data_IF_960447238608
#
_entry.id   IF_960447238608
#
_cell.length_a   1.000
_cell.length_b   1.000
_cell.length_c   1.000
_cell.angle_alpha   90.00
_cell.angle_beta   90.00
_cell.angle_gamma   90.00
#
_symmetry.space_group_name_H-M   'P 1'
#
loop_
_entity.id
_entity.type
_entity.pdbx_description
1 polymer ?
#
# COMPACT_ATOMS: atom_id res chain seq x y z
N UNK A 1 -5.97 -18.72 18.59
CA UNK A 1 -4.35 -19.40 17.10
C UNK A 1 -3.65 -18.25 17.06
N UNK A 2 -2.60 -18.35 16.90
CA UNK A 2 -1.19 -16.92 16.89
C UNK A 2 -1.10 -16.56 15.79
N UNK A 3 -1.42 -15.21 15.57
CA UNK A 3 -1.17 -14.49 14.53
C UNK A 3 -0.06 -13.22 14.16
N UNK A 4 -0.30 -12.22 13.36
CA UNK A 4 1.12 -11.22 13.18
C UNK A 4 1.52 -10.45 14.98
N UNK A 5 1.07 -10.25 15.39
CA UNK A 5 1.18 -9.85 17.23
C UNK A 5 1.48 -11.06 18.20
N UNK A 6 1.14 -12.10 18.40
CA UNK A 6 1.98 -13.18 19.07
C UNK A 6 2.71 -13.43 18.16
N UNK A 7 3.17 -13.34 16.84
CA UNK A 7 4.35 -13.79 15.99
C UNK A 7 5.29 -12.67 16.22
N UNK A 8 5.19 -11.79 16.41
CA UNK A 8 6.38 -10.49 16.66
C UNK A 8 6.71 -10.11 18.56
N UNK A 9 6.08 -11.42 19.27
CA UNK A 9 6.53 -11.04 20.55
C UNK A 9 7.50 -12.62 20.92
N UNK A 10 6.46 -13.51 19.97
CA UNK A 10 7.30 -15.10 20.28
C UNK A 10 8.18 -15.64 19.58
N UNK A 11 8.42 -14.70 18.67
CA UNK A 11 9.34 -14.89 17.28
C UNK A 11 10.84 -14.59 17.93
N UNK A 12 12.17 -15.32 18.61
CA UNK A 12 13.12 -15.05 19.21
C UNK A 12 14.52 -15.45 18.33
N UNK A 13 13.87 -16.15 17.10
CA UNK A 13 15.24 -16.55 16.27
C UNK A 13 15.55 -15.32 15.48
N UNK A 14 16.85 -14.65 15.53
CA UNK A 14 17.30 -13.58 14.79
C UNK A 14 17.34 -14.29 12.91
N UNK A 15 17.55 -12.90 12.54
CA UNK A 15 17.19 -13.22 10.98
C UNK A 15 18.53 -14.25 9.83
N UNK A 16 19.78 -14.62 11.45
CA UNK A 16 20.68 -15.21 10.77
C UNK A 16 19.92 -17.13 11.16
N UNK A 17 19.36 -17.33 12.08
CA UNK A 17 18.71 -18.60 12.45
C UNK A 17 17.78 -18.61 11.86
N UNK A 18 16.79 -17.44 11.67
CA UNK A 18 15.50 -18.16 10.53
C UNK A 18 15.57 -16.80 9.74
N UNK A 19 15.58 -17.13 8.10
CA UNK A 19 15.59 -16.23 7.16
C UNK A 19 14.47 -15.25 7.36
N UNK A 20 14.76 -14.22 6.80
CA UNK A 20 13.84 -13.06 6.24
C UNK A 20 12.20 -13.44 5.45
N UNK A 21 11.35 -13.64 6.05
CA UNK A 21 9.76 -14.20 5.62
C UNK A 21 8.97 -13.68 5.36
N UNK A 22 7.81 -14.00 4.92
CA UNK A 22 6.51 -13.66 3.80
C UNK A 22 5.86 -12.93 5.70
N UNK A 23 6.04 -13.63 7.01
CA UNK A 23 5.08 -12.92 8.30
C UNK A 23 6.06 -12.02 8.58
N UNK A 24 7.44 -11.97 8.59
CA UNK A 24 7.78 -10.46 8.55
C UNK A 24 7.65 -9.43 7.85
N UNK A 25 7.44 -9.66 6.59
CA UNK A 25 6.88 -8.81 5.81
C UNK A 25 5.78 -8.08 5.67
N UNK A 26 5.26 -9.11 6.14
CA UNK A 26 3.84 -8.40 6.64
C UNK A 26 3.78 -7.54 7.94
N UNK A 27 4.47 -8.10 8.89
CA UNK A 27 4.99 -7.16 9.93
C UNK A 27 5.33 -5.70 10.01
N UNK A 28 6.46 -5.70 9.06
CA UNK A 28 6.79 -4.67 8.58
C UNK A 28 6.39 -3.89 7.58
N UNK A 29 4.92 -4.44 7.00
CA UNK A 29 4.15 -3.79 6.22
C UNK A 29 2.86 -3.17 6.54
N UNK A 30 2.79 -3.84 7.79
CA UNK A 30 1.69 -3.73 8.68
C UNK A 30 2.25 -2.39 9.72
N UNK A 31 3.23 -1.91 9.94
CA UNK A 31 4.23 -1.00 10.93
C UNK A 31 3.96 0.18 9.91
N UNK A 32 4.15 0.13 8.60
CA UNK A 32 4.12 1.09 7.88
C UNK A 32 2.86 2.46 7.99
N UNK A 33 1.50 1.29 8.47
CA UNK A 33 0.51 2.48 9.34
C UNK A 33 0.80 3.49 10.02
N UNK A 34 2.07 2.96 10.99
CA UNK A 34 1.94 3.94 12.22
C UNK A 34 2.22 5.10 11.33
N UNK A 35 2.12 6.41 12.20
CA UNK A 35 2.41 7.78 12.04
C UNK A 35 4.21 7.87 12.64
N UNK A 36 4.80 7.55 11.70
CA UNK A 36 6.54 7.70 12.01
C UNK A 36 7.03 8.66 13.11
N UNK A 37 7.37 8.68 13.69
CA UNK A 37 7.68 10.29 14.75
C UNK A 37 9.35 10.28 14.00
N UNK A 38 9.03 11.61 14.81
CA UNK A 38 10.26 13.02 13.99
C UNK A 38 11.42 12.22 14.19
N UNK A 39 12.09 11.08 15.15
CA UNK A 39 13.58 10.48 15.04
C UNK A 39 13.65 9.78 13.99
N UNK A 40 12.45 9.16 13.26
CA UNK A 40 12.70 8.55 12.06
C UNK A 40 13.04 9.39 11.09
N UNK A 41 14.05 8.78 10.34
CA UNK A 41 14.52 9.84 9.61
C UNK A 41 13.56 10.10 7.77
N UNK A 42 13.89 10.94 8.00
CA UNK A 42 13.02 10.71 6.48
C UNK A 42 13.58 11.20 5.01
N UNK A 43 13.15 10.40 4.07
CA UNK A 43 13.75 10.88 2.59
C UNK A 43 13.92 12.63 2.70
N UNK A 44 14.87 12.65 2.35
CA UNK A 44 15.10 14.07 1.86
C UNK A 44 15.86 14.12 0.13
N UNK A 45 15.46 15.18 -0.17
CA UNK A 45 15.86 16.06 -1.89
C UNK A 45 16.43 16.96 -1.99
N UNK A 46 17.69 17.23 -2.55
CA UNK A 46 18.76 18.39 -2.79
C UNK A 46 18.61 18.48 -4.10
N UNK A 47 18.03 19.79 -5.12
CA UNK A 47 18.21 20.40 -5.94
C UNK A 47 19.72 20.23 -6.32
N UNK A 48 20.36 19.89 -7.74
CA UNK A 48 21.94 19.97 -7.82
C UNK A 48 22.26 20.99 -8.03
N UNK A 49 23.34 21.52 -7.03
CA UNK A 49 23.54 23.15 -7.41
C UNK A 49 23.99 23.52 -9.03
N UNK A 50 23.13 24.17 -9.24
CA UNK A 50 23.40 25.36 -10.88
C UNK A 50 25.03 25.24 -10.62
N UNK A 51 25.97 24.88 -11.13
CA UNK A 51 27.25 25.14 -11.33
C UNK A 51 27.42 26.31 -11.06
N UNK A 52 27.52 26.87 -10.20
CA UNK A 52 27.68 28.62 -10.30
C UNK A 52 28.99 28.94 -10.45
N UNK A 53 28.58 29.66 -12.42
CA UNK A 53 29.86 30.34 -12.97
C UNK A 53 30.80 31.23 -11.98
N UNK A 54 32.21 30.90 -12.19
CA UNK A 54 33.00 31.33 -11.28
C UNK A 54 33.03 32.54 -11.89
N UNK A 55 32.53 33.30 -10.89
CA UNK A 55 32.59 34.76 -10.45
C UNK A 55 34.13 34.88 -9.89
N UNK A 56 35.49 35.71 -10.19
CA UNK A 56 35.95 35.84 -9.06
C UNK A 56 35.82 37.31 -8.64
N UNK A 57 35.12 37.08 -7.47
CA UNK A 57 35.06 38.46 -6.28
C UNK A 57 35.14 37.81 -5.29
N UNK A 58 36.08 38.10 -4.57
CA UNK A 58 36.93 38.12 -2.86
C UNK A 58 35.74 38.13 -2.10
N UNK A 59 34.90 37.26 -1.66
CA UNK A 59 34.09 37.06 -0.46
C UNK A 59 34.63 36.18 -0.04
N UNK A 60 34.37 35.80 1.23
CA UNK A 60 34.53 34.29 2.07
C UNK A 60 33.18 33.49 1.78
N UNK A 61 33.70 32.05 1.75
CA UNK A 61 32.60 31.27 1.59
C UNK A 61 31.68 31.19 2.40
N UNK A 62 30.48 31.70 2.39
CA UNK A 62 29.39 31.26 2.79
C UNK A 62 29.15 30.62 3.94
N UNK A 63 28.92 30.96 5.23
CA UNK A 63 28.85 30.08 6.54
C UNK A 63 27.92 28.86 6.34
N UNK A 64 27.95 27.56 7.26
CA UNK A 64 27.38 26.30 6.69
C UNK A 64 25.67 26.52 7.30
N UNK A 65 24.97 28.11 7.19
CA UNK A 65 23.83 28.21 7.94
C UNK A 65 22.62 28.17 6.85
N UNK A 66 23.34 27.64 5.57
CA UNK A 66 22.34 27.89 4.46
C UNK A 66 21.91 26.67 4.58
N UNK A 67 21.80 25.34 5.20
CA UNK A 67 20.79 24.10 5.16
C UNK A 67 19.90 24.42 5.68
N UNK A 68 18.91 23.76 4.63
CA UNK A 68 17.51 24.41 5.30
C UNK A 68 17.49 23.43 6.92
N UNK A 69 16.78 24.39 7.75
CA UNK A 69 16.59 23.77 8.69
C UNK A 69 15.57 23.52 9.78
N UNK A 70 14.74 23.34 8.20
CA UNK A 70 13.37 22.64 9.53
C UNK A 70 13.07 21.26 8.62
N UNK A 71 12.77 20.29 9.24
CA UNK A 71 12.28 18.92 8.54
C UNK A 71 11.05 19.26 7.84
N UNK A 72 10.27 20.36 7.59
CA UNK A 72 9.22 20.48 7.15
C UNK A 72 9.18 21.00 5.43
N UNK A 73 10.60 22.08 5.49
CA UNK A 73 11.04 21.98 4.37
C UNK A 73 11.50 21.56 3.32
N UNK A 74 12.86 20.51 4.14
CA UNK A 74 12.81 19.24 3.41
C UNK A 74 11.71 18.19 2.86
N UNK A 75 10.87 18.01 3.90
CA UNK A 75 9.75 16.91 3.20
C UNK A 75 8.91 17.83 2.15
N UNK A 76 9.17 18.98 1.83
CA UNK A 76 8.18 19.74 0.65
C UNK A 76 8.87 19.73 -0.44
N UNK A 77 10.58 19.39 -0.58
CA UNK A 77 11.11 19.06 -1.09
C UNK A 77 11.28 17.79 -1.91
N UNK A 78 11.38 17.15 -0.63
CA UNK A 78 10.88 15.51 -1.40
C UNK A 78 9.53 15.52 -2.03
N UNK A 79 8.33 16.21 -1.57
CA UNK A 79 7.21 15.94 -1.80
C UNK A 79 7.30 16.92 -2.92
N UNK A 80 7.91 17.45 -3.98
CA UNK A 80 7.74 18.57 -5.00
C UNK A 80 8.43 17.59 -6.14
N UNK A 81 9.63 16.99 -5.83
CA UNK A 81 10.24 15.80 -6.80
C UNK A 81 9.73 14.29 -6.87
N UNK A 82 9.15 13.67 -5.24
CA UNK A 82 8.63 12.58 -5.72
C UNK A 82 6.73 12.66 -6.81
N UNK A 83 6.66 13.70 -6.40
CA UNK A 83 4.96 14.28 -6.70
C UNK A 83 4.89 15.59 -7.91
N UNK A 84 6.11 15.96 -8.48
CA UNK A 84 6.09 17.14 -9.40
C UNK A 84 6.06 16.10 -10.82
N UNK A 85 5.89 17.42 -11.57
CA UNK A 85 6.46 16.63 -13.02
C UNK A 85 7.77 17.03 -13.72
N UNK A 86 8.58 17.69 -13.22
CA UNK A 86 9.78 18.07 -12.83
C UNK A 86 11.21 16.42 -13.28
N UNK A 87 11.82 16.82 -14.52
CA UNK A 87 12.60 15.83 -15.09
C UNK A 87 14.20 16.03 -14.45
N UNK A 88 14.16 17.32 -13.06
CA UNK A 88 15.24 17.40 -12.77
C UNK A 88 16.41 16.28 -12.04
N UNK A 89 17.16 16.33 -12.47
CA UNK A 89 18.67 15.35 -12.09
C UNK A 89 18.07 15.49 -10.18
N UNK A 90 18.19 15.06 -9.66
CA UNK A 90 17.87 15.54 -7.91
C UNK A 90 18.88 14.22 -7.24
N UNK A 91 19.65 14.64 -5.72
CA UNK A 91 20.26 14.09 -5.33
C UNK A 91 19.42 13.61 -3.98
N UNK A 92 19.09 12.50 -3.89
CA UNK A 92 18.82 12.47 -2.36
C UNK A 92 19.80 12.04 -1.32
N UNK A 93 19.10 12.42 0.06
CA UNK A 93 19.62 11.82 1.19
C UNK A 93 18.64 11.26 2.51
N UNK A 94 19.50 10.18 2.91
CA UNK A 94 19.05 9.70 4.51
C UNK A 94 19.45 9.74 5.11
N UNK A 95 19.28 10.86 6.29
CA UNK A 95 20.13 10.64 7.22
C UNK A 95 19.97 9.27 8.11
N UNK A 96 21.34 9.06 9.14
CA UNK A 96 21.71 8.21 9.75
C UNK A 96 19.92 7.16 10.16
N UNK A 97 19.73 6.25 9.80
CA UNK A 97 18.83 5.61 9.80
C UNK A 97 18.74 5.21 11.14
N UNK A 98 17.52 5.08 12.12
CA UNK A 98 17.19 5.14 13.36
C UNK A 98 16.86 3.55 13.93
N UNK A 99 17.13 2.76 14.62
CA UNK A 99 17.00 1.70 15.04
C UNK A 99 15.53 1.16 15.68
N UNK A 100 14.97 0.23 15.91
CA UNK A 100 12.98 -0.10 15.85
C UNK A 100 13.15 0.70 17.30
N UNK A 101 13.92 0.41 18.14
CA UNK A 101 13.60 0.15 19.66
C UNK A 101 13.91 2.09 19.83
N UNK A 102 13.84 2.95 18.95
CA UNK A 102 13.67 4.42 18.97
C UNK A 102 12.79 4.29 18.70
N UNK A 103 11.83 3.95 18.23
CA UNK A 103 9.66 4.13 18.16
C UNK A 103 9.38 4.22 19.64
N UNK A 104 10.19 3.32 20.43
CA UNK A 104 9.17 3.52 22.05
C UNK A 104 9.64 5.14 22.43
N UNK A 105 9.46 5.90 21.79
CA UNK A 105 9.97 7.73 22.80
C UNK A 105 8.47 8.14 23.24
N UNK A 106 8.51 8.64 24.54
CA UNK A 106 7.30 8.65 25.16
C UNK A 106 6.49 9.45 24.86
N UNK A 107 7.44 10.93 24.35
CA UNK A 107 6.89 12.22 24.07
C UNK A 107 6.19 11.91 22.56
N UNK A 108 6.52 11.18 21.92
CA UNK A 108 5.95 10.82 20.08
C UNK A 108 4.97 9.47 20.39
N UNK A 109 5.27 8.54 21.53
CA UNK A 109 4.22 7.31 21.14
C UNK A 109 3.03 7.33 21.22
N UNK A 110 2.12 8.91 21.47
CA UNK A 110 0.99 8.42 21.58
C UNK A 110 0.18 9.24 20.05
N UNK A 111 1.20 10.14 19.64
CA UNK A 111 0.55 10.13 18.43
C UNK A 111 0.81 9.61 17.32
N UNK A 112 1.64 8.49 17.44
CA UNK A 112 2.13 7.45 16.08
C UNK A 112 0.75 6.95 15.75
N UNK A 113 -0.20 6.78 16.52
CA UNK A 113 -1.66 6.14 16.25
C UNK A 113 -2.67 6.81 15.96
N UNK A 114 -2.56 8.13 15.57
CA UNK A 114 -3.62 9.17 15.35
C UNK A 114 -4.48 8.72 14.08
N UNK A 115 -3.74 8.30 12.87
CA UNK A 115 -4.37 7.72 11.54
C UNK A 115 -5.11 6.75 11.91
N UNK A 116 -5.33 5.68 12.28
CA UNK A 116 -5.28 4.28 12.60
C UNK A 116 -6.23 3.70 13.89
N UNK A 117 -7.05 5.24 14.01
CA UNK A 117 -7.69 4.94 15.60
C UNK A 117 -8.57 2.95 16.13
N UNK A 118 -9.29 2.85 14.75
CA UNK A 118 -9.60 1.48 15.06
C UNK A 118 -9.03 0.23 15.45
N UNK A 119 -7.26 0.16 15.32
CA UNK A 119 -6.39 -1.12 15.61
C UNK A 119 -5.50 -0.32 16.74
N UNK A 120 -5.75 0.68 16.82
CA UNK A 120 -4.67 1.74 17.89
C UNK A 120 -3.89 0.68 18.68
N UNK A 121 -4.70 -0.52 19.68
CA UNK A 121 -4.30 -1.33 20.61
C UNK A 121 -3.26 -2.09 19.51
N UNK A 122 -3.68 -3.15 18.72
CA UNK A 122 -3.10 -4.08 18.19
C UNK A 122 -1.49 -3.15 17.58
N UNK A 123 -1.69 -2.25 17.13
CA UNK A 123 -0.76 -1.43 16.50
C UNK A 123 0.24 -1.39 17.29
N UNK A 124 -0.26 -0.57 18.95
CA UNK A 124 0.79 0.05 19.75
C UNK A 124 1.53 -1.39 20.57
N UNK A 125 0.46 -2.35 20.60
CA UNK A 125 1.49 -3.64 20.80
C UNK A 125 1.84 -4.41 19.64
N UNK A 126 2.11 -4.06 18.67
CA UNK A 126 3.43 -4.27 17.39
C UNK A 126 3.94 -3.43 17.70
N UNK A 127 4.42 -2.28 17.70
CA UNK A 127 5.74 -1.51 18.02
C UNK A 127 5.90 -1.64 18.90
N UNK A 128 5.64 -1.67 20.25
CA UNK A 128 6.30 -2.20 21.59
C UNK A 128 6.89 -4.01 21.36
N UNK A 129 6.14 -4.51 20.62
CA UNK A 129 7.08 -5.89 20.66
C UNK A 129 8.10 -5.68 19.51
N UNK A 130 8.19 -5.00 18.16
CA UNK A 130 8.89 -5.43 17.30
C UNK A 130 9.80 -4.34 17.76
N UNK A 131 10.17 -3.09 19.18
CA UNK A 131 10.98 -2.10 19.45
C UNK A 131 11.71 -3.54 20.97
N UNK A 132 11.30 -4.18 21.76
CA UNK A 132 11.42 -4.97 22.55
C UNK A 132 12.08 -6.64 21.74
N UNK A 133 11.97 -7.22 20.49
CA UNK A 133 11.77 -8.16 20.11
C UNK A 133 13.39 -9.12 19.97
N UNK A 134 13.98 -9.98 19.89
CA UNK A 134 15.39 -10.12 19.34
C UNK A 134 15.54 -9.98 18.46
N UNK A 135 14.51 -10.26 17.38
CA UNK A 135 14.21 -10.32 15.90
C UNK A 135 14.43 -9.24 15.45
N UNK A 136 13.58 -8.08 16.15
CA UNK A 136 13.30 -7.20 15.43
C UNK A 136 14.20 -5.81 15.50
N UNK A 137 14.37 -5.71 16.92
CA UNK A 137 14.93 -4.44 17.78
C UNK A 137 16.03 -3.59 17.03
N UNK A 138 17.07 -4.29 16.24
CA UNK A 138 18.39 -3.83 15.76
C UNK A 138 17.90 -3.34 14.33
N UNK A 139 17.04 -3.95 13.96
CA UNK A 139 16.94 -3.15 12.52
C UNK A 139 16.44 -1.49 12.24
N UNK A 140 17.34 -1.39 11.69
CA UNK A 140 17.68 -0.03 11.42
C UNK A 140 16.03 0.33 10.20
N UNK A 141 15.71 1.63 10.72
CA UNK A 141 14.61 2.08 9.62
C UNK A 141 14.64 3.72 9.58
N UNK A 142 14.40 4.26 8.81
CA UNK A 142 14.50 5.48 8.04
C UNK A 142 13.98 5.36 6.82
N UNK A 143 14.48 6.33 5.70
CA UNK A 143 14.01 7.23 4.57
C UNK A 143 12.44 7.05 4.36
N UNK A 144 11.92 7.94 5.65
CA UNK A 144 10.15 8.03 5.36
C UNK A 144 9.32 9.18 4.85
N UNK A 145 9.10 8.86 3.89
CA UNK A 145 8.17 9.67 3.33
C UNK A 145 6.70 9.10 3.40
N UNK A 146 6.26 10.55 3.56
CA UNK A 146 4.44 10.64 3.49
C UNK A 146 3.77 11.74 2.38
N UNK A 147 3.24 11.43 1.40
CA UNK A 147 1.96 12.44 1.09
C UNK A 147 0.82 12.49 0.44
N UNK A 148 -0.28 13.03 0.87
CA UNK A 148 -1.24 12.91 0.89
C UNK A 148 -2.15 14.46 -0.08
N UNK A 149 -3.24 14.29 -0.81
CA UNK A 149 -3.66 15.09 -1.77
C UNK A 149 -5.41 14.85 -1.57
N UNK A 150 -5.75 14.95 -0.79
CA UNK A 150 -7.21 15.15 -0.60
C UNK A 150 -8.35 16.11 -1.26
N UNK A 151 -7.32 17.90 -1.27
CA UNK A 151 -8.13 18.34 -1.81
C UNK A 151 -8.47 19.16 -3.09
N UNK A 152 -8.63 17.90 -4.11
CA UNK A 152 -8.82 17.98 -5.67
C UNK A 152 -10.00 17.69 -6.17
N UNK A 153 -11.08 18.62 -6.34
CA UNK A 153 -12.14 18.21 -7.47
C UNK A 153 -11.58 17.10 -8.85
N UNK A 154 -10.94 17.02 -9.45
CA UNK A 154 -10.29 16.24 -9.69
C UNK A 154 -10.25 14.71 -9.20
N UNK A 155 -10.86 13.40 -9.22
CA UNK A 155 -10.84 12.57 -8.38
C UNK A 155 -9.85 11.97 -9.10
N UNK A 156 -9.26 12.15 -10.22
CA UNK A 156 -7.91 11.20 -10.43
C UNK A 156 -6.46 11.67 -9.78
N UNK A 157 -6.30 12.92 -9.05
CA UNK A 157 -5.61 13.04 -8.75
C UNK A 157 -5.28 12.89 -7.04
N UNK A 158 -6.41 12.75 -6.46
CA UNK A 158 -6.28 11.85 -5.16
C UNK A 158 -5.38 10.93 -4.74
N UNK A 159 -4.75 10.94 -3.78
CA UNK A 159 -3.27 10.47 -3.33
C UNK A 159 -3.20 10.45 -1.51
N UNK A 160 -3.10 9.08 -1.77
CA UNK A 160 -2.57 8.68 0.05
C UNK A 160 -1.19 7.92 -0.32
N UNK A 161 -0.08 8.17 0.04
CA UNK A 161 0.84 7.57 -0.50
C UNK A 161 1.55 7.85 1.42
N UNK A 162 2.30 6.45 1.47
CA UNK A 162 3.59 6.62 2.57
C UNK A 162 4.61 5.56 2.38
N UNK A 163 5.83 5.73 2.66
CA UNK A 163 6.43 4.48 2.35
C UNK A 163 7.92 4.78 3.42
N UNK A 164 8.41 3.68 4.23
CA UNK A 164 9.51 3.71 5.03
C UNK A 164 10.92 2.52 3.80
N UNK A 165 11.88 2.40 4.69
CA UNK A 165 12.95 1.57 4.61
C UNK A 165 13.16 0.90 5.66
N UNK A 166 13.39 -0.74 5.66
CA UNK A 166 13.99 -1.40 6.51
C UNK A 166 15.50 -1.79 6.23
N UNK A 167 16.65 -1.62 7.11
CA UNK A 167 17.66 -2.48 6.47
C UNK A 167 18.10 -3.66 7.57
N UNK A 168 18.15 -4.65 6.55
CA UNK A 168 18.17 -6.17 7.15
C UNK A 168 19.23 -6.19 7.33
N UNK A 169 19.79 -7.39 8.40
CA UNK A 169 21.14 -7.45 8.48
C UNK A 169 22.33 -8.55 7.39
N UNK A 170 21.26 -9.14 6.36
CA UNK A 170 22.03 -8.87 5.17
C UNK A 170 22.32 -8.59 4.20
N UNK A 171 22.13 -7.10 4.42
CA UNK A 171 22.80 -6.06 3.87
C UNK A 171 21.21 -5.72 2.66
N UNK A 172 20.52 -6.22 2.95
CA UNK A 172 19.07 -5.97 2.23
C UNK A 172 18.53 -4.95 2.20
N UNK A 173 17.75 -4.07 1.95
CA UNK A 173 16.71 -3.03 2.34
C UNK A 173 15.45 -3.89 1.84
N UNK A 174 14.15 -3.48 2.84
CA UNK A 174 13.55 -4.02 2.55
C UNK A 174 12.56 -2.49 2.71
N UNK A 175 11.67 -2.36 1.54
CA UNK A 175 10.69 -1.09 1.75
C UNK A 175 9.44 -1.32 1.37
N UNK A 176 8.63 -0.63 2.75
CA UNK A 176 7.44 -1.22 3.42
C UNK A 176 6.65 -0.11 2.78
N UNK A 177 5.64 -0.07 1.83
CA UNK A 177 4.42 0.88 1.15
C UNK A 177 3.15 0.46 1.92
N UNK A 178 2.71 1.47 2.54
CA UNK A 178 1.73 1.87 3.35
C UNK A 178 0.45 1.30 2.80
N UNK A 179 -0.74 0.64 2.89
CA UNK A 179 -1.73 0.80 2.76
C UNK A 179 -2.50 1.82 2.53
N UNK A 180 -4.10 1.57 2.13
CA UNK A 180 -4.89 2.23 2.72
C UNK A 180 -5.37 2.66 4.02
N UNK A 181 -5.29 3.72 4.56
CA UNK A 181 -5.74 4.04 6.08
C UNK A 181 -7.71 3.79 6.03
N UNK A 182 -8.46 4.00 6.98
CA UNK A 182 -9.95 4.19 7.37
C UNK A 182 -10.66 5.47 6.63
N UNK A 183 -9.76 6.67 5.83
CA UNK A 183 -10.03 8.09 5.21
C UNK A 183 -10.92 7.33 3.97
N UNK A 184 -12.00 8.64 3.81
CA UNK A 184 -12.81 8.13 2.84
C UNK A 184 -12.00 8.44 1.30
N UNK A 185 -11.08 9.56 1.56
CA UNK A 185 -10.23 10.04 0.38
C UNK A 185 -9.17 8.91 0.49
N UNK A 186 -8.53 8.06 1.18
CA UNK A 186 -8.07 6.55 0.54
C UNK A 186 -8.77 6.11 -0.01
N UNK A 187 -9.80 5.76 0.43
CA UNK A 187 -10.49 4.52 -0.46
C UNK A 187 -11.19 5.20 -2.06
N UNK A 188 -10.89 6.43 -1.72
CA UNK A 188 -11.66 7.11 -3.26
C UNK A 188 -9.75 6.82 -4.41
N UNK A 189 -8.63 7.14 -3.96
CA UNK A 189 -7.68 6.52 -4.68
C UNK A 189 -7.73 4.68 -5.30
N UNK A 190 -8.09 4.19 -3.91
CA UNK A 190 -8.40 2.91 -4.33
C UNK A 190 -9.25 2.38 -5.32
N UNK A 191 -10.43 3.02 -5.16
CA UNK A 191 -11.42 2.93 -6.29
C UNK A 191 -11.15 3.24 -7.76
N UNK A 192 -9.97 4.13 -7.54
CA UNK A 192 -9.67 5.03 -9.14
C UNK A 192 -8.57 3.92 -9.95
N UNK A 193 -8.13 2.97 -8.81
CA UNK A 193 -7.43 1.37 -9.64
C UNK A 193 -8.13 0.84 -10.93
N UNK A 194 -9.68 1.09 -10.66
CA UNK A 194 -10.46 0.45 -11.63
C UNK A 194 -10.86 1.15 -12.61
N UNK A 195 -10.04 2.25 -12.58
CA UNK A 195 -10.19 2.78 -14.26
C UNK A 195 -8.93 3.50 -14.55
N UNK A 196 -7.98 3.66 -13.73
CA UNK A 196 -6.68 4.69 -13.51
C UNK A 196 -5.49 3.46 -13.07
N UNK A 197 -4.45 3.39 -14.28
CA UNK A 197 -3.15 3.16 -13.95
C UNK A 197 -2.20 4.02 -14.68
N UNK A 198 -1.39 4.44 -14.23
CA UNK A 198 -1.57 4.78 -12.88
C UNK A 198 -1.67 5.82 -11.87
N UNK A 199 -2.54 5.13 -10.62
CA UNK A 199 -2.66 6.36 -9.83
C UNK A 199 -1.84 6.98 -9.11
N UNK A 200 -1.76 8.23 -8.48
CA UNK A 200 -0.88 8.84 -8.19
C UNK A 200 0.07 8.26 -7.06
N UNK A 201 -0.42 7.14 -5.98
CA UNK A 201 0.41 6.74 -5.35
C UNK A 201 1.32 5.39 -6.00
N UNK A 202 0.52 5.35 -7.03
CA UNK A 202 1.47 4.16 -7.50
C UNK A 202 3.15 5.02 -8.52
N UNK A 203 2.85 6.18 -8.95
CA UNK A 203 3.77 7.01 -9.46
C UNK A 203 4.46 7.21 -8.38
N UNK A 204 4.35 7.51 -7.53
CA UNK A 204 4.82 8.18 -6.01
C UNK A 204 6.19 6.94 -5.44
N UNK A 205 5.46 5.45 -5.71
CA UNK A 205 5.76 4.24 -5.19
C UNK A 205 7.13 4.35 -6.11
N UNK A 206 7.35 4.09 -7.41
CA UNK A 206 7.96 4.22 -8.00
C UNK A 206 9.24 5.12 -8.07
N UNK A 207 9.35 6.15 -7.86
CA UNK A 207 9.80 7.28 -7.61
C UNK A 207 10.55 7.13 -6.27
N UNK A 208 10.07 6.42 -5.41
CA UNK A 208 10.34 6.60 -4.18
C UNK A 208 11.57 4.94 -4.17
N UNK A 209 10.93 3.60 -5.09
CA UNK A 209 12.10 3.12 -5.06
C UNK A 209 13.11 3.13 -6.10
N UNK A 210 13.29 4.38 -7.04
CA UNK A 210 14.48 4.49 -7.63
C UNK A 210 14.91 5.19 -6.95
N UNK A 211 14.50 6.23 -5.82
CA UNK A 211 15.37 7.01 -4.57
C UNK A 211 16.23 6.55 -3.78
N UNK A 212 15.65 5.28 -3.25
CA UNK A 212 15.87 4.38 -2.39
C UNK A 212 17.36 3.68 -3.10
N UNK A 213 16.96 3.22 -4.67
CA UNK A 213 17.73 2.24 -4.89
C UNK A 213 19.32 2.92 -5.58
N UNK A 214 18.78 4.55 -5.81
CA UNK A 214 20.20 5.63 -6.37
C UNK A 214 20.90 5.73 -4.79
N UNK A 215 20.56 5.46 -3.37
CA UNK A 215 21.38 5.92 -2.35
C UNK A 215 21.72 4.24 -1.95
N UNK A 216 21.58 3.31 -2.06
CA UNK A 216 21.89 2.21 -1.60
C UNK A 216 22.47 1.58 -2.74
N UNK A 217 23.29 1.70 -3.98
CA UNK A 217 23.43 1.26 -5.17
C UNK A 217 24.25 -0.36 -5.08
N UNK A 218 24.38 -0.57 -4.08
CA UNK A 218 25.25 -1.81 -3.59
C UNK A 218 24.04 -2.48 -2.75
N UNK A 219 22.96 -2.28 -2.43
CA UNK A 219 21.84 -2.94 -1.06
C UNK A 219 21.25 -4.09 -2.29
N UNK A 220 20.95 -5.45 -2.21
CA UNK A 220 19.89 -6.16 -2.58
C UNK A 220 18.21 -5.25 -2.08
N UNK A 221 17.82 -5.36 -2.93
CA UNK A 221 15.96 -4.76 -2.42
C UNK A 221 15.28 -6.06 -2.35
N UNK A 222 14.35 -5.79 -1.30
CA UNK A 222 12.62 -6.40 -1.08
C UNK A 222 11.61 -5.43 -1.06
N UNK A 223 10.88 -6.20 -1.65
CA UNK A 223 9.36 -4.89 -1.60
C UNK A 223 8.31 -5.45 -0.56
N UNK A 224 7.89 -4.93 -0.03
CA UNK A 224 6.14 -5.48 0.42
C UNK A 224 5.17 -3.98 0.55
N UNK A 225 4.01 -4.63 1.42
CA UNK A 225 2.76 -3.85 1.24
C UNK A 225 1.82 -4.80 1.67
N UNK A 226 1.16 -4.22 2.18
CA UNK A 226 -0.38 -4.91 2.81
C UNK A 226 -1.39 -4.24 2.17
N UNK A 227 -2.79 -4.51 1.57
CA UNK A 227 -3.52 -3.94 1.00
C UNK A 227 -3.19 -3.08 -0.17
N UNK A 228 -3.69 -1.62 -0.43
CA UNK A 228 -3.02 -0.75 -1.92
C UNK A 228 -1.51 -0.97 -1.26
N UNK A 229 -0.64 -0.97 -0.80
CA UNK A 229 1.01 -1.19 -0.30
C UNK A 229 1.44 -2.36 -1.21
N UNK A 230 0.94 -3.23 -1.10
CA UNK A 230 1.20 -4.69 -1.45
C UNK A 230 1.06 -4.42 -3.64
N UNK A 231 0.21 -3.66 -4.09
CA UNK A 231 -0.55 -3.44 -5.20
C UNK A 231 1.08 -2.39 -5.63
N UNK A 232 1.13 -1.34 -4.73
CA UNK A 232 2.25 -0.64 -4.92
C UNK A 232 3.46 -1.26 -5.34
N UNK A 233 3.67 -1.58 -4.25
CA UNK A 233 5.09 -2.77 -4.71
C UNK A 233 5.28 -3.32 -5.63
N UNK A 234 4.38 -3.88 -6.51
CA UNK A 234 4.10 -5.48 -7.66
C UNK A 234 4.20 -3.97 -8.01
N UNK A 235 3.91 -2.42 -8.55
CA UNK A 235 3.38 -1.70 -9.65
C UNK A 235 5.04 -1.14 -9.88
N UNK A 236 5.73 -0.52 -8.49
CA UNK A 236 7.17 0.15 -8.47
C UNK A 236 8.09 -0.82 -9.53
N UNK A 237 7.95 -2.14 -8.47
CA UNK A 237 8.93 -3.23 -9.32
C UNK A 237 8.86 -3.39 -11.04
N UNK A 238 7.31 -3.00 -11.21
CA UNK A 238 7.14 -3.70 -12.32
C UNK A 238 7.70 -2.37 -13.39
N UNK A 239 7.73 -1.40 -13.24
CA UNK A 239 8.11 0.08 -13.97
C UNK A 239 9.67 0.22 -13.55
N UNK A 240 10.14 -0.32 -12.78
CA UNK A 240 11.53 0.01 -12.41
C UNK A 240 12.64 0.06 -13.65
N UNK A 241 13.48 0.51 -13.64
CA UNK A 241 14.63 0.18 -14.75
C UNK A 241 15.13 -1.22 -14.08
N UNK A 242 15.45 -1.67 -15.51
CA UNK A 242 16.27 -3.16 -15.37
C UNK A 242 17.35 -3.32 -14.73
N UNK A 243 18.05 -2.24 -14.22
CA UNK A 243 19.16 -2.32 -13.30
C UNK A 243 18.63 -2.36 -11.85
N UNK A 244 17.70 -1.70 -11.55
CA UNK A 244 17.04 -1.96 -10.33
C UNK A 244 16.23 -3.29 -10.01
N UNK A 245 15.12 -3.79 -11.16
CA UNK A 245 14.64 -5.18 -10.97
C UNK A 245 15.83 -6.34 -10.74
N UNK A 246 16.87 -6.18 -11.08
CA UNK A 246 18.21 -7.01 -11.21
C UNK A 246 18.13 -7.38 -9.76
N UNK A 247 18.34 -6.39 -9.22
CA UNK A 247 18.60 -6.56 -7.35
C UNK A 247 17.41 -6.50 -6.95
N UNK A 248 15.77 -7.09 -6.98
CA UNK A 248 14.81 -6.62 -6.72
C UNK A 248 14.64 -8.77 -6.53
N UNK A 249 14.91 -8.82 -5.20
CA UNK A 249 15.07 -10.25 -4.81
C UNK A 249 13.94 -11.16 -4.66
N UNK A 250 12.75 -10.33 -3.94
CA UNK A 250 11.28 -10.61 -3.34
C UNK A 250 10.69 -9.42 -3.43
N UNK A 251 9.35 -9.72 -3.76
CA UNK A 251 8.11 -8.66 -3.77
C UNK A 251 7.33 -9.43 -3.20
N UNK A 252 6.51 -8.74 -1.69
CA UNK A 252 5.17 -9.34 -1.08
C UNK A 252 3.90 -8.63 -1.16
N UNK A 253 3.32 -9.21 -1.76
CA UNK A 253 1.99 -8.71 -1.45
C UNK A 253 1.15 -9.21 -1.02
N UNK A 254 0.50 -8.45 0.31
CA UNK A 254 0.00 -9.17 1.37
C UNK A 254 -1.79 -8.68 1.06
N UNK A 255 -2.18 -9.44 0.64
CA UNK A 255 -3.81 -9.50 -0.06
C UNK A 255 -4.04 -8.16 -0.57
N UNK A 256 -3.24 -7.45 -1.25
CA UNK A 256 -3.30 -6.35 -2.34
C UNK A 256 -3.93 -6.59 -4.05
N UNK A 257 -4.73 -5.71 -4.40
CA UNK A 257 -5.23 -5.96 -5.69
C UNK A 257 -4.15 -6.28 -6.86
N UNK A 258 -4.38 -6.65 -7.72
CA UNK A 258 -3.11 -6.91 -8.65
C UNK A 258 -3.39 -5.86 -9.55
N UNK A 259 -2.85 -6.09 -10.91
CA UNK A 259 -1.89 -4.67 -11.94
C UNK A 259 -2.91 -4.79 -12.98
N UNK A 260 -3.54 -3.89 -14.33
CA UNK A 260 -3.77 -4.24 -15.22
C UNK A 260 -3.53 -5.42 -16.18
N UNK A 261 -4.26 -6.06 -17.24
CA UNK A 261 -3.36 -6.79 -17.98
C UNK A 261 -2.21 -6.28 -18.93
N UNK A 262 -2.34 -5.18 -19.23
CA UNK A 262 -1.59 -4.30 -20.23
C UNK A 262 -0.35 -3.82 -19.76
N UNK A 263 0.00 -4.05 -18.22
CA UNK A 263 0.91 -3.83 -17.66
C UNK A 263 1.44 -5.39 -17.27
N UNK A 264 0.80 -6.16 -16.93
CA UNK A 264 1.24 -7.74 -16.89
C UNK A 264 1.29 -8.01 -17.89
N UNK A 265 1.48 -8.01 -19.32
CA UNK A 265 2.23 -8.58 -20.17
C UNK A 265 3.14 -8.05 -21.33
N UNK A 266 3.73 -6.53 -20.11
CA UNK A 266 4.94 -6.25 -20.84
C UNK A 266 6.13 -7.21 -20.30
N UNK A 267 7.53 -7.25 -21.12
CA UNK A 267 8.36 -7.73 -20.76
C UNK A 267 8.82 -7.29 -19.23
N UNK A 268 9.24 -5.92 -18.88
CA UNK A 268 9.18 -5.56 -17.43
C UNK A 268 8.65 -6.43 -16.57
N UNK A 269 7.34 -6.40 -16.69
CA UNK A 269 6.94 -6.91 -15.54
C UNK A 269 7.22 -8.77 -15.09
N UNK A 270 7.03 -9.53 -16.80
CA UNK A 270 8.14 -10.72 -16.72
C UNK A 270 9.05 -11.12 -16.27
N UNK A 271 10.09 -9.88 -16.04
CA UNK A 271 11.53 -10.26 -15.02
C UNK A 271 11.07 -9.94 -13.92
N UNK A 272 9.89 -9.34 -13.03
CA UNK A 272 9.38 -9.49 -11.86
C UNK A 272 8.55 -10.43 -11.58
N UNK A 273 8.00 -10.86 -12.09
CA UNK A 273 6.53 -12.08 -12.22
C UNK A 273 7.28 -13.11 -11.23
N UNK A 274 8.18 -13.71 -11.18
CA UNK A 274 8.46 -15.07 -10.93
C UNK A 274 9.47 -14.62 -8.85
N UNK A 275 9.46 -12.73 -8.73
CA UNK A 275 10.00 -12.43 -7.30
C UNK A 275 8.40 -12.61 -7.03
N UNK A 276 7.71 -12.01 -6.95
CA UNK A 276 6.06 -11.65 -6.84
C UNK A 276 5.93 -12.77 -5.78
N UNK A 277 5.73 -12.99 -4.05
CA UNK A 277 5.02 -13.46 -3.58
C UNK A 277 3.91 -13.13 -2.53
N UNK A 278 2.58 -13.37 -3.49
CA UNK A 278 1.42 -12.71 -3.20
C UNK A 278 0.40 -13.67 -1.90
N UNK A 279 0.30 -13.41 -1.18
CA UNK A 279 -0.56 -14.00 0.10
C UNK A 279 -2.18 -13.40 0.27
N UNK A 280 -3.16 -14.20 0.39
CA UNK A 280 -4.36 -13.90 0.36
C UNK A 280 -5.48 -14.01 1.66
N UNK A 281 -6.09 -14.04 2.27
CA UNK A 281 -7.13 -14.89 3.00
C UNK A 281 -8.10 -15.39 2.27
N UNK A 282 -8.90 -16.81 3.20
CA UNK A 282 -9.57 -17.92 2.22
C UNK A 282 -10.34 -16.93 2.15
N UNK A 283 -11.22 -16.03 2.57
CA UNK A 283 -12.54 -15.18 1.98
C UNK A 283 -11.67 -13.67 1.57
N UNK A 284 -10.83 -13.65 1.27
CA UNK A 284 -10.19 -12.46 0.33
C UNK A 284 -11.04 -12.12 -0.88
N UNK A 285 -11.39 -10.33 -0.60
CA UNK A 285 -12.33 -9.78 -1.79
C UNK A 285 -11.48 -8.74 -1.94
N UNK A 286 -10.27 -7.97 -1.52
CA UNK A 286 -9.33 -7.37 -2.45
C UNK A 286 -8.13 -7.88 -2.92
N UNK A 287 -7.57 -8.58 -2.68
CA UNK A 287 -6.28 -9.21 -3.01
C UNK A 287 -6.76 -9.87 -4.04
N UNK A 288 -7.77 -10.56 -4.68
CA UNK A 288 -8.24 -11.23 -5.70
C UNK A 288 -8.71 -10.16 -6.65
N UNK A 289 -9.15 -9.14 -6.66
CA UNK A 289 -9.25 -7.82 -7.84
C UNK A 289 -8.24 -8.12 -8.56
N UNK A 290 -8.25 -7.70 -9.76
CA UNK A 290 -7.50 -7.78 -11.39
C UNK A 290 -6.23 -9.13 -10.72
N UNK A 291 -6.73 -10.08 -10.22
CA UNK A 291 -5.50 -11.23 -10.13
C UNK A 291 -6.35 -12.39 -10.22
N UNK A 292 -5.30 -13.37 -10.64
CA UNK A 292 -6.11 -14.94 -10.86
C UNK A 292 -5.56 -15.87 -9.34
N UNK A 293 -6.77 -16.09 -8.93
CA UNK A 293 -6.46 -17.35 -7.97
C UNK A 293 -5.91 -18.37 -7.49
N UNK A 294 -4.74 -18.68 -8.84
CA UNK A 294 -3.52 -19.35 -9.05
C UNK A 294 -2.00 -19.02 -8.42
N UNK A 295 -2.08 -17.73 -8.94
CA UNK A 295 -0.98 -16.89 -8.59
C UNK A 295 -0.81 -16.60 -6.66
N UNK A 296 -2.14 -17.10 -6.36
CA UNK A 296 -1.63 -16.66 -4.80
C UNK A 296 -2.00 -17.62 -3.80
N UNK A 297 -1.05 -17.43 -2.69
CA UNK A 297 -0.93 -18.52 -1.28
C UNK A 297 -2.33 -18.02 -1.00
N UNK A 298 -3.10 -19.24 -0.47
CA UNK A 298 -4.05 -18.74 0.56
C UNK A 298 -3.42 -19.02 1.77
N UNK A 299 -3.85 -18.84 3.19
CA UNK A 299 -3.61 -18.36 4.06
C UNK A 299 -4.82 -18.88 4.95
N UNK A 300 -5.10 -18.86 6.17
CA UNK A 300 -5.70 -18.87 7.03
C UNK A 300 -5.96 -17.66 7.83
N UNK A 301 -7.22 -17.34 7.84
CA UNK A 301 -7.98 -16.07 8.71
C UNK A 301 -8.76 -16.49 9.89
N UNK A 302 -8.91 -15.82 11.03
CA UNK A 302 -10.03 -16.21 12.15
C UNK A 302 -10.95 -15.15 12.07
N UNK A 303 -10.71 -14.30 11.05
CA UNK A 303 -12.15 -13.00 10.71
C UNK A 303 -12.82 -14.09 9.45
N UNK A 304 -14.13 -12.95 9.36
CA UNK A 304 -15.06 -13.54 8.37
C UNK A 304 -14.95 -12.19 7.75
N UNK A 305 -15.63 -12.86 6.19
CA UNK A 305 -15.87 -11.50 5.35
C UNK A 305 -14.87 -10.80 5.26
N UNK A 306 -15.20 -9.45 4.90
CA UNK A 306 -14.04 -8.12 4.64
C UNK A 306 -13.21 -8.51 6.08
N UNK A 307 -13.11 -8.87 7.00
CA UNK A 307 -12.40 -8.67 8.18
C UNK A 307 -11.42 -9.30 8.11
N UNK A 308 -11.47 -10.66 7.32
CA UNK A 308 -9.84 -11.24 6.80
C UNK A 308 -9.52 -11.05 6.35
N UNK A 309 -9.46 -9.47 5.62
CA UNK A 309 -8.64 -8.55 5.21
C UNK A 309 -7.53 -7.82 6.23
N UNK A 310 -7.57 -7.68 7.63
CA UNK A 310 -7.17 -7.32 8.46
C UNK A 310 -6.20 -8.04 8.68
N UNK A 311 -4.34 -7.76 8.73
CA UNK A 311 -3.72 -8.69 9.12
C UNK A 311 -3.28 -9.53 10.53
N UNK A 312 -3.93 -8.50 11.36
CA UNK A 312 -4.20 -9.37 12.73
C UNK A 312 -5.05 -10.75 12.64
N UNK A 313 -5.65 -10.66 11.85
CA UNK A 313 -6.72 -12.17 11.73
C UNK A 313 -6.09 -13.13 11.79
N UNK A 314 -4.88 -12.99 10.15
CA UNK A 314 -3.68 -14.06 9.39
C UNK A 314 -3.60 -15.34 10.64
N UNK A 315 -3.42 -16.29 10.51
CA UNK A 315 -3.11 -17.01 11.69
C UNK A 315 -1.62 -17.85 11.05
N UNK A 316 -0.63 -18.12 12.26
CA UNK A 316 0.85 -18.33 11.89
C UNK A 316 1.05 -19.23 13.13
N UNK A 317 1.33 -20.22 12.35
CA UNK A 317 2.17 -21.79 12.76
C UNK A 317 3.31 -22.25 12.72
N UNK A 318 4.31 -22.16 13.58
CA UNK A 318 5.63 -22.72 13.77
C UNK A 318 6.72 -21.76 12.81
N UNK A 319 6.10 -20.52 13.17
CA UNK A 319 7.36 -19.28 12.31
C UNK A 319 6.53 -19.04 10.92
N UNK A 320 5.35 -19.41 10.25
CA UNK A 320 4.78 -19.04 8.99
C UNK A 320 3.18 -18.94 8.80
N UNK A 321 2.83 -18.09 7.71
CA UNK A 321 1.37 -18.61 7.58
C UNK A 321 0.73 -20.31 7.07
N UNK A 322 -0.18 -20.06 8.06
CA UNK A 322 -1.08 -21.30 7.94
C UNK A 322 -1.28 -21.34 7.08
N UNK A 323 -1.82 -22.29 5.72
CA UNK A 323 -2.47 -22.36 4.45
C UNK A 323 -3.77 -22.84 4.92
N UNK A 324 -4.31 -22.16 3.73
CA UNK A 324 -5.88 -22.67 3.78
C UNK A 324 -6.29 -22.19 2.22
N UNK A 325 -7.27 -22.84 1.95
CA UNK A 325 -7.96 -22.76 0.48
C UNK A 325 -8.99 -21.37 0.41
N UNK A 326 -8.82 -20.99 -1.18
CA UNK A 326 -9.38 -19.93 -1.35
C UNK A 326 -10.97 -20.53 -0.90
N UNK A 327 -12.09 -19.60 -0.32
CA UNK A 327 -13.74 -20.15 -0.34
C UNK A 327 -14.59 -19.67 -1.88
N UNK A 328 -15.51 -20.82 -1.84
CA UNK A 328 -16.25 -20.64 -3.02
C UNK A 328 -16.55 -18.59 -3.24
N UNK A 329 -17.30 -18.37 -2.24
CA UNK A 329 -17.30 -16.66 -2.22
C UNK A 329 -16.93 -16.22 -2.83
N UNK A 330 -15.27 -16.37 -2.30
CA UNK A 330 -14.04 -15.26 -3.01
C UNK A 330 -13.54 -15.60 -4.86
N UNK A 331 -14.22 -16.94 -4.55
CA UNK A 331 -13.82 -17.07 -6.14
C UNK A 331 -14.76 -16.73 -7.37
N UNK A 332 -16.63 -17.09 -6.59
CA UNK A 332 -17.67 -15.92 -7.43
C UNK A 332 -17.15 -14.79 -7.41
N UNK A 333 -16.65 -14.26 -6.59
CA UNK A 333 -16.29 -12.77 -6.72
C UNK A 333 -15.08 -12.04 -7.22
N UNK A 334 -14.30 -12.86 -7.55
CA UNK A 334 -13.07 -12.77 -8.28
C UNK A 334 -13.74 -12.58 -9.86
N UNK A 335 -14.48 -13.53 -10.22
CA UNK A 335 -14.51 -13.74 -11.73
C UNK A 335 -15.67 -13.16 -12.02
N UNK A 336 -16.95 -12.67 -10.78
CA UNK A 336 -17.58 -11.38 -10.88
C UNK A 336 -17.05 -10.29 -11.20
N UNK A 337 -16.15 -9.48 -10.56
CA UNK A 337 -15.50 -8.66 -10.53
C UNK A 337 -14.14 -8.45 -12.25
N UNK A 338 -13.84 -9.70 -12.32
CA UNK A 338 -13.18 -9.81 -13.72
C UNK A 338 -14.08 -9.33 -14.99
N UNK A 339 -14.89 -10.28 -14.89
CA UNK A 339 -16.41 -10.35 -15.91
C UNK A 339 -17.00 -8.34 -15.89
N UNK A 340 -17.04 -7.95 -14.80
CA UNK A 340 -17.56 -6.92 -14.62
C UNK A 340 -16.60 -5.44 -14.99
N UNK A 341 -15.30 -6.12 -14.70
CA UNK A 341 -13.96 -5.22 -15.42
C UNK A 341 -13.97 -4.78 -16.80
N UNK A 342 -13.93 -6.27 -17.43
CA UNK A 342 -14.00 -6.09 -19.11
C UNK A 342 -15.17 -6.00 -19.79
N UNK A 343 -16.53 -6.25 -18.90
CA UNK A 343 -17.74 -5.38 -19.62
C UNK A 343 -18.07 -4.20 -19.66
N UNK A 344 -17.67 -3.35 -18.22
CA UNK A 344 -17.81 -2.08 -18.25
C UNK A 344 -16.33 -1.29 -18.71
N UNK A 345 -16.66 0.01 -19.78
CA UNK A 345 -15.41 0.74 -20.15
C UNK A 345 -14.57 1.51 -19.45
N UNK A 346 -13.06 1.63 -19.13
CA UNK A 346 -12.68 2.67 -18.45
C UNK A 346 -13.71 4.30 -18.01
N UNK A 347 -14.18 4.64 -19.23
CA UNK A 347 -14.74 6.12 -19.28
C UNK A 347 -16.43 6.13 -18.38
N UNK A 348 -16.81 4.42 -18.49
CA UNK A 348 -17.87 4.81 -17.58
C UNK A 348 -17.87 4.19 -16.29
N UNK A 349 -17.42 3.53 -15.94
CA UNK A 349 -16.12 3.50 -14.10
C UNK A 349 -15.81 4.53 -13.60
N UNK A 350 -15.44 5.75 -14.84
CA UNK A 350 -15.44 6.64 -13.80
C UNK A 350 -16.17 7.52 -13.32
N UNK A 351 -16.96 7.64 -14.80
CA UNK A 351 -18.27 8.74 -14.24
C UNK A 351 -18.70 7.70 -13.36
N UNK A 352 -19.14 7.04 -13.29
CA UNK A 352 -19.96 5.94 -12.21
C UNK A 352 -19.38 6.24 -10.91
N UNK A 353 -17.94 6.07 -10.15
CA UNK A 353 -17.39 6.78 -9.37
C UNK A 353 -17.58 8.09 -8.97
N UNK A 354 -17.28 9.27 -9.85
CA UNK A 354 -17.48 10.41 -9.67
C UNK A 354 -18.67 10.61 -8.97
N UNK A 355 -19.90 10.17 -9.55
CA UNK A 355 -21.53 10.24 -8.89
C UNK A 355 -21.10 9.47 -7.15
N UNK A 356 -20.28 8.30 -6.89
CA UNK A 356 -20.38 7.78 -5.80
C UNK A 356 -19.88 8.38 -5.09
N UNK A 357 -18.91 9.13 -5.44
CA UNK A 357 -18.06 10.42 -4.56
C UNK A 357 -18.51 11.40 -4.08
N UNK A 358 -20.04 11.90 -4.91
CA UNK A 358 -20.69 12.86 -4.88
C UNK A 358 -21.86 12.96 -3.88
N UNK A 359 -22.06 11.28 -3.28
CA UNK A 359 -23.10 11.12 -3.06
C UNK A 359 -22.10 10.51 -1.30
N UNK A 360 -20.80 9.95 -1.29
CA UNK A 360 -19.91 9.61 -0.11
C UNK A 360 -19.70 11.19 0.72
N UNK A 361 -19.32 12.00 0.00
CA UNK A 361 -19.00 13.51 0.20
C UNK A 361 -20.35 14.15 0.66
N UNK A 362 -21.29 14.17 0.60
CA UNK A 362 -22.77 14.54 0.94
C UNK A 362 -23.32 14.43 2.46
N UNK A 363 -22.40 12.72 2.62
CA UNK A 363 -22.45 12.48 3.93
C UNK A 363 -21.96 13.20 5.39
N UNK A 364 -20.76 14.36 4.99
CA UNK A 364 -19.98 15.18 5.76
C UNK A 364 -18.85 14.09 6.67
N UNK A 365 -18.83 12.95 6.20
CA UNK A 365 -18.05 12.03 7.20
C UNK A 365 -16.63 12.24 6.44
N UNK A 366 -15.47 11.62 7.30
CA UNK A 366 -14.16 12.32 6.51
C UNK A 366 -13.94 10.33 6.48
N UNK A 367 -14.17 9.39 7.31
CA UNK A 367 -14.04 8.18 6.92
C UNK A 367 -15.04 7.04 7.35
N UNK A 368 -14.55 5.53 7.32
CA UNK A 368 -15.31 4.61 6.93
C UNK A 368 -16.00 4.41 7.89
N UNK A 369 -15.56 3.99 9.19
CA UNK A 369 -15.92 3.60 10.21
C UNK A 369 -17.05 4.78 10.80
N UNK A 370 -17.22 6.17 10.96
CA UNK A 370 -18.01 7.26 11.40
C UNK A 370 -18.83 6.89 10.13
N UNK A 371 -19.11 6.50 8.99
CA UNK A 371 -19.99 6.64 8.22
C UNK A 371 -20.66 5.46 8.38
N UNK A 372 -20.27 4.36 8.72
CA UNK A 372 -20.99 3.00 8.96
C UNK A 372 -21.88 2.92 10.34
N UNK A 373 -21.02 3.38 11.34
CA UNK A 373 -21.44 3.77 12.81
C UNK A 373 -23.06 4.64 12.61
N UNK A 374 -23.08 5.63 11.85
CA UNK A 374 -24.06 6.89 11.89
C UNK A 374 -24.43 6.21 10.43
N UNK A 375 -24.76 5.40 9.81
CA UNK A 375 -25.53 4.80 8.84
C UNK A 375 -27.07 5.17 8.26
N UNK A 376 -27.91 5.38 9.72
CA UNK A 376 -28.95 6.05 9.29
C UNK A 376 -29.28 7.39 8.38
N UNK A 377 -28.19 8.48 9.15
CA UNK A 377 -28.13 9.88 8.83
C UNK A 377 -27.43 9.62 7.38
N UNK A 378 -26.10 8.13 7.32
CA UNK A 378 -25.10 8.55 5.90
C UNK A 378 -26.69 8.30 5.17
N UNK A 379 -27.63 7.21 5.42
CA UNK A 379 -28.47 7.14 3.85
C UNK A 379 -29.44 7.73 3.98
N UNK A 380 -29.79 8.68 4.63
CA UNK A 380 -30.72 9.75 4.16
C UNK A 380 -29.87 10.81 3.91
N UNK A 381 -28.60 11.18 3.72
CA UNK A 381 -27.63 12.46 3.65
C UNK A 381 -27.58 11.70 1.70
N UNK A 382 -27.08 10.55 1.65
CA UNK A 382 -26.86 10.19 0.75
C UNK A 382 -28.27 9.94 -0.65
N UNK A 383 -29.83 10.10 0.27
CA UNK A 383 -30.87 9.61 -0.44
C UNK A 383 -31.60 10.96 -0.92
N UNK A 384 -31.23 11.82 -0.19
CA UNK A 384 -31.07 13.65 -0.71
C UNK A 384 -30.48 13.80 -1.47
N UNK A 385 -29.02 13.25 -1.64
CA UNK A 385 -28.03 13.89 -2.69
C UNK A 385 -28.66 13.37 -4.25
N UNK A 386 -29.36 11.91 -3.89
CA UNK A 386 -29.52 11.14 -5.46
C UNK A 386 -30.23 11.76 -6.54
N UNK A 387 -31.53 12.85 -5.52
CA UNK A 387 -32.72 13.47 -5.69
C UNK A 387 -32.06 14.63 -6.95
N UNK A 388 -30.19 15.34 -6.37
CA UNK A 388 -29.88 16.05 -7.44
C UNK A 388 -28.98 15.59 -7.97
N UNK A 389 -28.48 14.29 -8.27
CA UNK A 389 -27.95 13.62 -9.37
C UNK A 389 -28.50 13.75 -10.80
N UNK A 390 -28.12 14.10 -11.42
CA UNK A 390 -28.48 14.16 -13.44
C UNK A 390 -29.15 13.00 -13.39
N UNK A 391 -30.57 13.05 -14.22
CA UNK A 391 -30.93 11.49 -14.69
C UNK A 391 -30.46 10.68 -15.33
N UNK A 392 -29.38 11.26 -16.21
CA UNK A 392 -27.85 10.36 -17.02
C UNK A 392 -27.49 9.45 -16.40
N UNK A 393 -27.09 10.27 -15.05
CA UNK A 393 -26.00 9.81 -13.82
C UNK A 393 -26.80 8.69 -13.19
N UNK A 394 -27.61 8.95 -12.87
CA UNK A 394 -28.55 8.19 -12.23
C UNK A 394 -29.18 6.46 -12.64
N UNK A 395 -29.42 7.06 -14.19
CA UNK A 395 -29.34 6.19 -15.57
C UNK A 395 -27.91 4.73 -15.29
N UNK A 396 -27.11 5.68 -15.34
CA UNK A 396 -25.66 5.19 -15.70
C UNK A 396 -24.81 4.46 -13.96
N UNK A 397 -25.53 4.87 -13.10
CA UNK A 397 -25.49 4.00 -11.69
C UNK A 397 -26.50 2.41 -12.05
N UNK A 398 -27.75 3.00 -12.28
CA UNK A 398 -28.51 2.06 -12.32
C UNK A 398 -28.20 0.62 -13.17
N UNK A 399 -27.33 1.11 -14.31
CA UNK A 399 -26.90 0.24 -15.41
C UNK A 399 -25.02 -0.18 -15.04
N UNK A 400 -24.60 0.14 -14.20
CA UNK A 400 -23.69 -0.40 -13.89
C UNK A 400 -23.68 -1.35 -12.81
N UNK A 401 -24.80 -1.00 -11.75
CA UNK A 401 -24.97 -2.09 -11.08
C UNK A 401 -25.61 -3.09 -11.09
N UNK A 402 -26.79 -3.22 -12.48
CA UNK A 402 -26.87 -3.89 -13.17
C UNK A 402 -25.82 -4.84 -13.57
N UNK A 403 -24.72 -4.81 -14.34
CA UNK A 403 -23.71 -4.76 -14.97
C UNK A 403 -23.26 -6.21 -13.94
N UNK A 404 -22.73 -5.30 -12.68
CA UNK A 404 -22.46 -6.16 -11.56
C UNK A 404 -22.34 -6.92 -11.14
N UNK A 405 -24.54 -6.93 -10.98
CA UNK A 405 -25.32 -8.07 -10.48
C UNK A 405 -25.80 -8.88 -11.44
N UNK A 406 -25.70 -8.90 -12.44
CA UNK A 406 -25.67 -9.68 -13.58
C UNK A 406 -24.52 -10.67 -13.97
N UNK A 407 -22.98 -10.10 -13.95
CA UNK A 407 -21.87 -10.85 -13.75
C UNK A 407 -21.69 -11.91 -12.48
N UNK A 408 -22.24 -10.95 -11.40
CA UNK A 408 -22.56 -11.88 -9.93
C UNK A 408 -23.06 -13.34 -10.13
N UNK A 409 -24.52 -13.13 -10.50
CA UNK A 409 -25.09 -14.10 -11.03
C UNK A 409 -25.08 -15.13 -11.93
N UNK A 410 -24.59 -14.19 -12.85
CA UNK A 410 -23.65 -15.76 -13.88
C UNK A 410 -22.90 -16.66 -12.99
N UNK A 411 -22.46 -15.80 -12.15
CA UNK A 411 -21.14 -17.31 -11.48
C UNK A 411 -21.69 -17.59 -11.01
N UNK A 412 -22.39 -17.26 -9.96
CA UNK A 412 -23.24 -18.46 -9.19
C UNK A 412 -24.45 -19.36 -9.48
N UNK A 413 -24.70 -19.14 -11.37
CA UNK A 413 -25.10 -19.95 -11.47
C UNK A 413 -24.75 -20.81 -12.70
N UNK A 414 -23.35 -21.00 -12.75
CA UNK A 414 -22.66 -21.71 -13.80
C UNK A 414 -22.03 -23.36 -12.74
N UNK A 415 -22.42 -24.23 -13.88
CA UNK A 415 -22.39 -24.87 -13.02
C UNK A 415 -20.63 -25.74 -12.73
N UNK A 416 -20.41 -25.55 -11.74
CA UNK A 416 -19.35 -26.11 -10.86
C UNK A 416 -18.20 -27.46 -11.99
N UNK A 417 -17.00 -26.61 -12.75
CA UNK A 417 -16.86 -27.49 -13.05
C UNK A 417 -15.88 -28.36 -12.00
N UNK A 418 -16.56 -29.67 -12.16
CA UNK A 418 -15.66 -31.09 -11.14
C UNK A 418 -14.26 -31.20 -11.44
N UNK A 419 -13.47 -30.50 -10.80
CA UNK A 419 -12.37 -30.61 -11.13
C UNK A 419 -12.05 -32.26 -10.98
N UNK A 420 -11.63 -33.33 -12.00
CA UNK A 420 -11.09 -34.38 -12.32
C UNK A 420 -10.77 -35.00 -10.89
N UNK A 421 -11.12 -36.17 -10.65
CA UNK A 421 -10.38 -37.28 -10.32
C UNK A 421 -9.43 -36.80 -9.35
N UNK A 422 -9.13 -37.43 -8.61
CA UNK A 422 -7.72 -37.97 -7.52
C UNK A 422 -7.56 -39.29 -9.01
N UNK A 423 -5.77 -39.29 -9.27
CA UNK A 423 -5.41 -40.42 -9.69
C UNK A 423 -4.02 -41.02 -8.54
N UNK A 424 -4.33 -41.98 -7.79
CA UNK A 424 -3.55 -43.29 -7.17
C UNK A 424 -1.87 -42.15 -6.95
#
# INVERSE_FOLDING_TARGET
MPNIIDYSSEEMRTFARKPFCSADSLILSFLSYVDMPKSIPVLSARKPHEKSEYRPSGKPPAKPSDFVSSPRAALNMVSRYLFGNDKVETEFKCARPAVMSELLRAEEFASMFNSYKNESQAMRELVFNLAASARFREIKIGCFAKSEDYGTDDISKVKQFAAYTAFLPDETVYIAFRGTDTSIAGWKEDFNLSFQCPVPSQTSAAKYLSAVASLFPDKKIMLGGHSKGGNLAVYAAAVSDERIQRRIEKIYSHDGPGLPDELCSTESYERIAGKIHKTVPEESVVGVIMDKPENCRVIKSAGHNINQHFAKSWQIQNGGFMVGQLSNGSRVFCEAISDFMRKVDKRTREQFLKTVYLLLDSTGYSDIPSLAKNWYQSVSAISAALKNVEAKDRELMSGVMKAFAQAAFQQVSSPSIKTGKEQA
#
